data_IF_803179764764
#
_entry.id   IF_803179764764
#
_cell.length_a   1.000
_cell.length_b   1.000
_cell.length_c   1.000
_cell.angle_alpha   90.00
_cell.angle_beta   90.00
_cell.angle_gamma   90.00
#
_symmetry.space_group_name_H-M   'P 1'
#
loop_
_entity.id
_entity.type
_entity.pdbx_description
1 polymer ?
#
# COMPACT_ATOMS: atom_id res chain seq x y z
N UNK A 1 -8.96 -10.35 -13.16
CA UNK A 1 -9.86 -9.27 -13.48
C UNK A 1 -9.24 -8.10 -12.24
N UNK A 2 -9.55 -7.05 -12.91
CA UNK A 2 -8.47 -5.77 -11.91
C UNK A 2 -9.61 -4.82 -11.87
N UNK A 3 -10.03 -4.36 -10.57
CA UNK A 3 -10.79 -3.02 -10.19
C UNK A 3 -9.89 -2.15 -9.98
N UNK A 4 -9.39 -0.80 -9.96
CA UNK A 4 -8.64 0.20 -9.20
C UNK A 4 -9.22 1.62 -9.22
N UNK A 5 -10.07 1.46 -8.34
CA UNK A 5 -10.08 2.65 -7.50
C UNK A 5 -9.20 3.98 -7.19
N UNK A 6 -9.35 5.25 -7.78
CA UNK A 6 -8.45 6.68 -6.75
C UNK A 6 -9.42 7.33 -6.96
N UNK A 7 -9.09 8.32 -5.81
CA UNK A 7 -9.62 9.74 -5.06
C UNK A 7 -8.48 10.22 -4.59
N UNK A 8 -8.93 11.83 -4.62
CA UNK A 8 -8.15 13.02 -4.37
C UNK A 8 -9.00 13.37 -2.98
N UNK A 9 -8.13 13.48 -2.08
CA UNK A 9 -8.82 14.65 -0.98
C UNK A 9 -7.72 15.37 -0.02
N UNK A 10 -8.07 16.31 -0.67
CA UNK A 10 -7.14 17.51 -0.37
C UNK A 10 -5.63 17.13 -0.82
N UNK A 11 -4.57 17.40 -0.79
CA UNK A 11 -3.08 17.35 -0.91
C UNK A 11 -3.06 15.49 -1.23
N UNK A 12 -4.09 14.86 -0.71
CA UNK A 12 -3.65 13.38 -0.70
C UNK A 12 -4.31 12.80 -2.30
N UNK A 13 -3.72 12.19 -2.86
CA UNK A 13 -4.08 11.03 -3.75
C UNK A 13 -4.18 9.65 -2.62
N UNK A 14 -5.17 9.13 -2.72
CA UNK A 14 -5.30 7.77 -2.59
C UNK A 14 -5.87 6.75 -3.30
N UNK A 15 -5.44 5.14 -3.20
CA UNK A 15 -5.90 4.53 -4.22
C UNK A 15 -5.85 3.13 -3.92
N UNK A 16 -7.00 1.78 -4.52
CA UNK A 16 -6.85 0.74 -4.30
C UNK A 16 -6.97 -0.06 -5.30
N UNK A 17 -6.38 -1.12 -5.82
CA UNK A 17 -6.23 -1.79 -6.77
C UNK A 17 -6.55 -3.25 -5.86
N UNK A 18 -7.71 -3.98 -6.43
CA UNK A 18 -7.96 -5.26 -6.37
C UNK A 18 -8.17 -6.05 -7.76
N UNK A 19 -7.22 -7.25 -7.51
CA UNK A 19 -6.88 -7.93 -8.26
C UNK A 19 -7.25 -9.43 -8.27
N UNK A 20 -8.40 -9.96 -8.86
CA UNK A 20 -9.37 -11.14 -9.05
C UNK A 20 -8.65 -12.51 -9.64
N UNK A 21 -7.89 -13.17 -8.86
CA UNK A 21 -7.27 -14.37 -9.60
C UNK A 21 -8.33 -15.84 -9.80
N UNK A 22 -8.62 -16.11 -10.62
CA UNK A 22 -9.57 -17.64 -11.13
C UNK A 22 -11.15 -17.06 -10.58
N UNK A 23 -12.20 -18.30 -10.61
CA UNK A 23 -13.28 -18.40 -9.88
C UNK A 23 -13.01 -18.65 -8.58
N UNK A 24 -12.43 -18.79 -7.61
CA UNK A 24 -12.36 -19.26 -6.75
C UNK A 24 -12.19 -18.52 -5.24
N UNK A 25 -12.85 -17.06 -5.49
CA UNK A 25 -12.96 -16.08 -5.23
C UNK A 25 -11.54 -15.30 -4.48
N UNK A 26 -10.45 -15.21 -4.64
CA UNK A 26 -9.21 -15.03 -4.04
C UNK A 26 -8.90 -13.81 -4.88
N UNK A 27 -8.78 -12.68 -3.92
CA UNK A 27 -8.95 -10.79 -4.20
C UNK A 27 -7.63 -10.81 -3.47
N UNK A 28 -6.22 -10.28 -4.35
CA UNK A 28 -5.40 -9.14 -3.75
C UNK A 28 -5.57 -7.94 -3.79
N UNK A 29 -5.31 -7.28 -2.94
CA UNK A 29 -5.42 -6.04 -2.70
C UNK A 29 -4.20 -5.32 -2.62
N UNK A 30 -3.64 -4.20 -3.24
CA UNK A 30 -3.19 -3.06 -2.65
C UNK A 30 -3.53 -1.72 -2.57
N UNK A 31 -3.06 -1.33 -1.34
CA UNK A 31 -3.89 0.22 -1.27
C UNK A 31 -2.10 1.21 -0.99
N UNK A 32 -2.60 2.57 -1.72
CA UNK A 32 -1.74 3.36 -2.35
C UNK A 32 -2.26 4.41 -1.29
N UNK A 33 -1.53 5.46 -1.06
CA UNK A 33 -2.06 6.92 -0.30
C UNK A 33 -0.25 7.47 -0.84
N UNK A 34 -0.61 8.86 -1.46
CA UNK A 34 0.60 9.33 -1.79
C UNK A 34 0.40 11.30 -1.34
N UNK A 35 0.88 11.78 -0.61
CA UNK A 35 0.68 13.20 -0.53
C UNK A 35 1.61 14.34 0.13
N UNK A 36 1.40 15.08 0.32
CA UNK A 36 2.53 16.21 1.38
C UNK A 36 1.90 16.31 2.59
N UNK A 37 2.80 16.36 3.73
CA UNK A 37 3.04 16.65 4.84
C UNK A 37 4.20 17.24 5.71
N UNK A 38 3.37 18.89 5.07
CA UNK A 38 4.37 20.47 5.23
C UNK A 38 5.73 19.87 3.87
N UNK A 39 6.90 20.55 3.75
CA UNK A 39 7.91 20.34 2.95
C UNK A 39 8.08 18.91 2.61
N UNK A 40 7.73 17.35 3.56
CA UNK A 40 7.75 16.32 3.08
C UNK A 40 6.44 15.50 2.31
N UNK A 41 7.61 14.70 1.24
CA UNK A 41 6.61 14.09 0.28
C UNK A 41 6.34 12.94 0.65
N UNK A 42 5.20 12.26 1.08
CA UNK A 42 4.65 10.89 1.77
C UNK A 42 4.02 9.73 0.52
N UNK A 43 4.65 8.71 0.06
CA UNK A 43 4.67 7.74 -0.49
C UNK A 43 4.19 6.54 0.25
N UNK A 44 2.97 5.91 0.02
CA UNK A 44 3.02 4.49 0.87
C UNK A 44 2.01 3.46 0.02
N UNK A 45 2.30 1.87 0.03
CA UNK A 45 1.99 1.08 -0.79
C UNK A 45 1.57 -0.46 0.41
N UNK A 46 0.67 -0.72 0.61
CA UNK A 46 0.05 -1.66 1.28
C UNK A 46 -0.66 -2.97 0.66
N UNK A 47 -0.12 -3.95 0.53
CA UNK A 47 -0.07 -5.19 -0.32
C UNK A 47 -1.42 -6.66 1.34
N UNK A 48 -2.30 -6.35 0.63
CA UNK A 48 -3.02 -7.49 1.63
C UNK A 48 -3.26 -8.56 0.78
N UNK A 49 -3.08 -9.80 1.20
CA UNK A 49 -3.32 -11.13 1.37
C UNK A 49 -4.69 -11.24 0.39
N UNK A 50 -5.45 -12.63 0.24
CA UNK A 50 -6.71 -13.29 -0.58
C UNK A 50 -7.74 -13.28 0.27
N UNK A 51 -7.47 -13.49 1.42
CA UNK A 51 -8.83 -13.45 2.34
C UNK A 51 -8.44 -12.32 3.81
N UNK A 52 -7.62 -10.84 3.50
CA UNK A 52 -7.35 -10.32 4.61
C UNK A 52 -8.60 -10.24 5.67
N UNK A 53 -8.06 -9.97 7.05
CA UNK A 53 -8.03 -8.37 7.36
C UNK A 53 -6.80 -7.89 7.77
N UNK A 54 -5.51 -8.45 7.51
CA UNK A 54 -4.17 -8.50 7.21
C UNK A 54 -3.61 -7.96 6.29
N UNK A 55 -2.55 -7.34 7.12
CA UNK A 55 -1.49 -7.06 5.60
C UNK A 55 -0.40 -7.33 5.45
N UNK A 56 0.24 -7.63 4.53
CA UNK A 56 0.86 -8.17 4.38
C UNK A 56 2.61 -7.99 4.59
N UNK A 57 2.67 -6.84 3.49
CA UNK A 57 3.47 -5.92 3.26
C UNK A 57 3.40 -4.74 3.07
N UNK A 58 4.09 -3.52 3.96
CA UNK A 58 4.19 -2.04 3.96
C UNK A 58 4.57 -1.63 3.04
N UNK A 59 5.50 -0.28 2.10
CA UNK A 59 6.56 0.33 1.79
C UNK A 59 6.22 1.61 1.91
N UNK A 60 7.06 2.27 2.35
CA UNK A 60 6.71 3.69 2.95
C UNK A 60 8.07 4.40 2.11
N UNK A 61 8.21 5.67 1.15
CA UNK A 61 8.96 6.76 1.07
C UNK A 61 8.60 7.69 1.52
N UNK A 62 9.81 8.56 1.74
CA UNK A 62 9.41 10.25 2.37
C UNK A 62 10.31 10.73 1.52
N UNK A 63 10.18 11.57 1.02
CA UNK A 63 11.55 12.99 0.44
C UNK A 63 11.14 14.05 0.80
N UNK A 64 12.45 14.74 1.25
CA UNK A 64 12.52 16.51 1.44
C UNK A 64 13.78 16.81 0.56
N UNK A 65 13.33 18.11 0.24
CA UNK A 65 14.61 18.78 0.06
C UNK A 65 15.15 19.36 0.77
N UNK A 66 16.46 19.72 1.58
CA UNK A 66 17.15 20.27 2.66
C UNK A 66 18.12 21.29 1.66
N UNK A 67 17.94 22.17 1.77
CA UNK A 67 18.92 23.36 1.33
C UNK A 67 20.00 22.16 0.15
N UNK A 68 19.18 22.29 -0.85
CA UNK A 68 19.46 21.76 -2.20
C UNK A 68 19.75 20.09 -2.23
N UNK A 69 19.74 19.69 -1.27
CA UNK A 69 20.00 18.10 -0.93
C UNK A 69 18.69 17.38 -0.76
N UNK A 70 18.36 16.40 -1.76
CA UNK A 70 17.16 15.54 -1.90
C UNK A 70 17.90 14.38 -0.91
N UNK A 71 16.93 14.60 0.55
CA UNK A 71 17.05 13.36 1.29
C UNK A 71 15.86 12.36 1.07
N UNK A 72 16.11 11.39 0.97
CA UNK A 72 14.93 10.00 0.42
C UNK A 72 15.12 8.81 1.70
N UNK A 73 13.79 8.88 2.30
CA UNK A 73 14.01 7.93 3.68
C UNK A 73 13.05 7.01 2.89
N UNK A 74 13.67 5.74 2.94
CA UNK A 74 12.92 4.38 2.60
C UNK A 74 12.54 3.62 3.57
N UNK A 75 11.21 2.92 4.32
CA UNK A 75 10.81 2.22 5.41
C UNK A 75 9.80 1.12 5.00
N UNK A 76 10.29 -0.10 5.20
CA UNK A 76 9.34 -1.28 4.88
C UNK A 76 8.82 -2.39 6.22
N UNK A 77 8.16 -2.84 5.81
CA UNK A 77 7.36 -3.96 6.90
C UNK A 77 6.31 -4.81 6.65
N UNK A 78 6.45 -5.90 7.30
CA UNK A 78 5.72 -7.25 6.83
C UNK A 78 4.98 -7.49 7.88
N UNK A 79 3.51 -7.90 7.55
CA UNK A 79 2.58 -8.50 8.30
C UNK A 79 2.71 -9.11 9.70
N UNK A 80 2.42 -9.54 10.04
CA UNK A 80 1.82 -9.80 11.59
C UNK A 80 2.50 -11.60 11.16
N UNK A 81 3.73 -11.95 11.89
CA UNK A 81 4.33 -13.28 12.31
C UNK A 81 4.21 -14.82 12.98
N UNK A 82 2.15 -14.45 12.46
CA UNK A 82 1.32 -15.85 13.38
C UNK A 82 1.66 -16.58 12.31
N UNK A 83 1.01 -17.98 12.63
CA UNK A 83 0.24 -19.03 11.84
C UNK A 83 -0.44 -18.42 10.79
N UNK A 84 -0.16 -18.11 9.87
CA UNK A 84 -1.38 -17.71 8.97
C UNK A 84 -1.93 -19.29 8.53
N UNK A 85 -2.54 -19.52 8.93
CA UNK A 85 -3.51 -20.65 7.95
C UNK A 85 -4.64 -20.03 7.27
N UNK A 86 -3.98 -20.30 5.64
CA UNK A 86 -4.52 -20.24 4.45
C UNK A 86 -5.01 -21.23 4.09
N UNK A 87 -6.21 -21.66 4.34
CA UNK A 87 -7.36 -22.34 3.81
C UNK A 87 -7.92 -22.20 2.75
N UNK A 88 -7.10 -22.21 1.86
CA UNK A 88 -8.10 -22.08 0.42
C UNK A 88 -9.14 -23.27 0.33
N UNK A 89 -10.77 -22.78 0.05
CA UNK A 89 -11.59 -23.82 0.04
C UNK A 89 -11.82 -23.19 -1.68
#
# INVERSE_FOLDING_TARGET
MELTLKGKLWDWTVGGTAEFFGADGWVWQTFTAQGALGPINSEWTFLFGPLAPAFLYAYGKYSLLLSGMDLVVHTAMVGPNGPYVFTGG
#
